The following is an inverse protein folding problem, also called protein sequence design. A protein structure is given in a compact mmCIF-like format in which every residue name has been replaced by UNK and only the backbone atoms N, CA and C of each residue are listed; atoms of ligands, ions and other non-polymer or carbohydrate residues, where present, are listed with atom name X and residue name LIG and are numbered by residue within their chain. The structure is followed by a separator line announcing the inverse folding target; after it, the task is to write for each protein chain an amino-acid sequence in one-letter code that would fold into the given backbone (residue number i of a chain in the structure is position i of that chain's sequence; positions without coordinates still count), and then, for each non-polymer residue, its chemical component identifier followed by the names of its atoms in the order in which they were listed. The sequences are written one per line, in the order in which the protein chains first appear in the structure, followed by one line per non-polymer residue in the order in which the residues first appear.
data_IF_161520181772
#
_entry.id   IF_161520181772
#
_cell.length_a   1.000
_cell.length_b   1.000
_cell.length_c   1.000
_cell.angle_alpha   90.00
_cell.angle_beta   90.00
_cell.angle_gamma   90.00
#
_symmetry.space_group_name_H-M   'P 1'
#
loop_
_entity.id
_entity.type
_entity.pdbx_description
1 polymer ?
#
# COMPACT_ATOMS: atom_id res chain seq x y z
N UNK A 1 7.42 4.14 5.64
CA UNK A 1 7.72 5.09 6.45
C UNK A 1 8.37 5.91 6.57
N UNK A 2 9.46 6.38 5.89
CA UNK A 2 10.19 7.40 5.98
C UNK A 2 9.78 8.89 5.04
N UNK A 3 9.09 8.72 4.57
CA UNK A 3 8.89 10.53 3.96
C UNK A 3 8.37 11.00 5.31
N UNK A 4 8.26 12.28 5.36
CA UNK A 4 8.53 13.34 6.58
C UNK A 4 7.36 12.94 7.27
N UNK A 5 6.44 13.42 6.44
CA UNK A 5 4.94 13.04 7.08
C UNK A 5 4.89 11.38 8.18
N UNK A 6 5.36 10.50 7.22
CA UNK A 6 4.75 9.37 7.84
C UNK A 6 5.98 8.89 8.93
N UNK A 7 7.21 9.55 9.13
CA UNK A 7 8.09 9.50 9.88
C UNK A 7 7.35 10.20 11.47
N UNK A 8 6.85 11.51 10.89
CA UNK A 8 6.44 12.24 12.00
C UNK A 8 5.28 11.80 12.47
N UNK A 9 4.14 10.85 11.86
CA UNK A 9 3.15 10.17 12.02
C UNK A 9 3.67 9.61 13.32
N UNK A 10 4.49 8.16 12.48
CA UNK A 10 4.80 7.18 13.40
C UNK A 10 5.30 7.49 14.97
N UNK A 11 6.12 8.51 14.58
CA UNK A 11 6.90 8.85 16.42
C UNK A 11 5.71 9.56 16.89
N UNK A 12 4.64 10.41 16.42
CA UNK A 12 4.01 10.66 16.94
C UNK A 12 2.60 10.16 17.91
N UNK A 13 2.51 9.10 17.25
CA UNK A 13 1.44 7.24 17.71
C UNK A 13 2.06 7.35 18.79
N UNK A 14 3.17 6.65 18.58
CA UNK A 14 4.08 6.14 20.18
C UNK A 14 4.65 7.33 20.99
N UNK A 15 4.51 8.58 20.87
CA UNK A 15 4.37 9.08 22.30
C UNK A 15 3.45 9.69 22.65
N UNK A 16 2.09 9.19 21.87
CA UNK A 16 0.96 9.73 22.29
C UNK A 16 0.08 8.22 23.24
N UNK A 17 0.60 7.38 22.46
CA UNK A 17 0.14 5.71 22.97
C UNK A 17 1.25 5.41 24.72
N UNK A 18 2.41 5.63 24.46
CA UNK A 18 3.43 5.44 25.69
C UNK A 18 2.92 6.20 26.90
N UNK A 19 2.52 8.15 26.50
CA UNK A 19 2.30 8.94 27.67
C UNK A 19 1.31 8.41 28.29
N UNK A 20 0.24 7.43 27.52
CA UNK A 20 -0.99 7.01 28.37
C UNK A 20 -0.80 5.54 28.69
N UNK A 21 0.27 4.75 28.64
CA UNK A 21 0.44 3.22 28.90
C UNK A 21 -0.15 2.77 27.74
N UNK A 22 -0.34 2.76 26.80
CA UNK A 22 -0.86 1.99 25.74
C UNK A 22 0.17 1.61 24.55
N UNK A 23 -0.21 0.21 24.32
CA UNK A 23 0.80 0.08 23.44
C UNK A 23 0.82 0.65 22.20
N UNK A 24 1.66 1.30 21.02
CA UNK A 24 2.15 1.94 19.62
C UNK A 24 2.66 0.14 18.80
N UNK A 25 1.78 0.11 18.01
CA UNK A 25 2.09 -0.73 17.18
C UNK A 25 2.58 -0.20 15.86
N UNK A 26 3.65 -1.15 15.24
CA UNK A 26 3.96 -1.08 14.13
C UNK A 26 3.43 -1.22 12.47
N UNK A 27 3.76 -1.12 11.57
CA UNK A 27 3.06 -1.24 9.96
C UNK A 27 3.05 -2.37 9.50
N UNK A 28 2.13 -2.84 8.55
CA UNK A 28 2.20 -4.74 7.78
C UNK A 28 3.47 -4.40 7.22
N UNK A 29 4.04 -5.86 7.12
CA UNK A 29 4.93 -6.36 5.70
C UNK A 29 4.41 -7.61 5.10
N UNK A 30 4.01 -7.00 4.02
CA UNK A 30 3.14 -7.66 3.38
C UNK A 30 3.74 -8.83 2.27
N UNK A 31 5.26 -8.74 2.27
CA UNK A 31 6.12 -9.60 1.26
C UNK A 31 5.24 -10.87 1.19
N UNK A 32 5.43 -12.11 0.26
CA UNK A 32 5.26 -13.30 -0.11
C UNK A 32 7.00 -13.71 -0.75
N UNK A 33 6.83 -14.61 0.35
CA UNK A 33 8.24 -15.23 -0.25
C UNK A 33 8.44 -15.38 -1.99
N UNK A 34 9.09 -15.36 -2.29
CA UNK A 34 9.39 -15.60 -3.88
C UNK A 34 10.42 -17.07 -3.68
N UNK A 35 9.92 -17.99 -4.54
CA UNK A 35 10.03 -19.31 -4.36
C UNK A 35 11.01 -19.67 -5.37
N UNK A 36 11.47 -18.87 -6.66
CA UNK A 36 12.15 -19.46 -7.71
C UNK A 36 13.13 -18.09 -8.26
N UNK A 37 13.06 -17.07 -7.26
CA UNK A 37 14.11 -16.17 -7.42
C UNK A 37 15.00 -15.69 -5.80
N UNK A 38 16.43 -16.67 -5.88
CA UNK A 38 16.91 -16.55 -4.36
C UNK A 38 17.21 -14.68 -4.27
N UNK A 39 17.73 -14.21 -5.46
CA UNK A 39 18.13 -12.88 -5.00
C UNK A 39 16.97 -11.76 -4.96
N UNK A 40 15.71 -11.57 -5.79
CA UNK A 40 14.90 -10.94 -5.69
C UNK A 40 13.86 -11.45 -4.12
N UNK A 41 14.14 -12.59 -3.72
CA UNK A 41 13.40 -12.97 -2.31
C UNK A 41 14.72 -12.36 -1.36
N UNK A 42 16.02 -12.43 -1.77
CA UNK A 42 16.42 -11.79 -0.13
C UNK A 42 16.63 -10.64 -0.30
N UNK A 43 16.58 -10.23 -1.57
CA UNK A 43 16.25 -8.32 -1.43
C UNK A 43 14.71 -7.91 -0.95
N UNK A 44 13.75 -8.50 -0.71
CA UNK A 44 12.56 -8.34 -0.50
C UNK A 44 12.44 -8.68 1.09
N UNK A 45 13.21 -9.66 1.32
CA UNK A 45 13.05 -10.26 2.84
C UNK A 45 14.03 -9.34 3.96
N UNK A 46 15.09 -8.84 2.96
CA UNK A 46 15.98 -7.44 3.69
C UNK A 46 15.35 -6.14 3.96
N UNK A 47 14.37 -5.74 2.94
CA UNK A 47 13.68 -4.85 3.27
C UNK A 47 12.64 -4.80 4.56
N UNK A 48 11.92 -6.14 4.69
CA UNK A 48 11.29 -6.49 5.57
C UNK A 48 12.18 -6.39 6.85
N UNK A 49 13.04 -6.63 6.55
CA UNK A 49 13.90 -6.66 7.69
C UNK A 49 14.23 -5.41 8.15
N UNK A 50 14.92 -4.46 7.30
CA UNK A 50 15.30 -2.63 7.75
C UNK A 50 13.81 -2.12 7.92
N UNK A 51 12.69 -2.49 7.41
CA UNK A 51 11.52 -1.96 8.25
C UNK A 51 10.99 -2.58 9.50
N UNK A 52 11.60 -3.60 9.47
CA UNK A 52 11.07 -3.59 11.31
C UNK A 52 12.18 -3.60 12.17
N UNK A 53 13.54 -3.37 11.66
CA UNK A 53 14.58 -3.01 13.19
C UNK A 53 14.32 -1.29 13.06
N UNK A 54 13.65 -0.84 11.76
CA UNK A 54 13.33 0.58 12.20
C UNK A 54 12.48 1.27 13.09
N UNK A 55 11.28 0.10 12.88
CA UNK A 55 10.12 0.09 13.71
C UNK A 55 10.19 0.24 15.00
N UNK A 56 10.85 -1.23 15.74
CA UNK A 56 11.50 -1.10 17.25
C UNK A 56 12.15 -0.20 17.25
N UNK A 57 12.66 -0.06 16.52
CA UNK A 57 14.06 1.48 16.80
C UNK A 57 13.64 2.70 16.90
N UNK A 58 12.08 2.77 16.35
CA UNK A 58 11.57 4.29 16.59
C UNK A 58 11.14 3.89 18.09
N UNK A 59 10.45 2.80 18.60
CA UNK A 59 9.37 2.70 19.83
C UNK A 59 8.03 2.01 19.65
N UNK A 60 7.97 1.45 18.74
CA UNK A 60 6.99 0.55 18.30
C UNK A 60 7.54 -0.96 19.14
N UNK A 61 5.67 -1.24 20.02
CA UNK A 61 5.89 -2.36 20.79
C UNK A 61 5.24 -3.70 20.07
N UNK A 62 5.16 -3.86 19.05
CA UNK A 62 5.18 -4.69 18.22
C UNK A 62 5.09 -4.61 16.60
N UNK A 63 4.52 -5.77 15.49
CA UNK A 63 4.50 -5.22 13.99
C UNK A 63 3.27 -6.52 13.72
N UNK A 64 3.56 -5.72 12.61
CA UNK A 64 2.40 -6.50 11.39
C UNK A 64 2.97 -7.63 10.53
N UNK A 65 2.78 -8.65 10.08
CA UNK A 65 3.12 -9.80 9.06
C UNK A 65 1.83 -10.06 8.58
N UNK A 66 2.27 -10.07 7.01
CA UNK A 66 0.88 -11.12 6.06
C UNK A 66 0.97 -12.49 5.71
N UNK A 67 2.24 -13.00 6.26
CA UNK A 67 3.03 -13.95 5.98
C UNK A 67 3.52 -15.04 6.98
N UNK A 68 3.19 -15.79 7.44
CA UNK A 68 4.37 -16.65 8.47
C UNK A 68 5.75 -16.98 8.17
N UNK A 69 6.24 -17.14 7.24
CA UNK A 69 7.59 -16.72 6.21
C UNK A 69 8.44 -15.63 6.82
N UNK A 70 7.41 -14.39 7.55
CA UNK A 70 8.07 -13.63 7.89
C UNK A 70 8.11 -13.92 9.37
N UNK A 71 7.54 -13.91 10.12
CA UNK A 71 7.63 -14.23 11.64
C UNK A 71 8.89 -14.25 12.15
N UNK A 72 9.65 -14.48 11.92
CA UNK A 72 10.80 -15.16 12.43
C UNK A 72 11.35 -13.84 12.60
N UNK A 73 11.91 -13.38 11.19
CA UNK A 73 12.48 -12.43 10.82
C UNK A 73 12.01 -10.76 11.68
N UNK A 74 10.70 -10.68 11.91
CA UNK A 74 10.13 -9.73 12.42
C UNK A 74 10.70 -10.08 14.11
N UNK A 75 10.46 -11.25 15.14
CA UNK A 75 10.61 -11.42 15.82
C UNK A 75 12.42 -11.58 16.24
N UNK A 76 12.79 -11.50 15.27
CA UNK A 76 14.57 -11.66 15.51
C UNK A 76 14.75 -10.16 15.39
N UNK A 77 14.52 -9.11 14.72
CA UNK A 77 14.54 -7.41 14.88
C UNK A 77 14.12 -6.95 15.77
N UNK A 78 12.47 -7.70 16.75
CA UNK A 78 12.09 -6.95 17.82
C UNK A 78 12.98 -7.67 19.20
N UNK A 79 13.51 -9.08 19.44
CA UNK A 79 14.22 -9.58 20.70
C UNK A 79 15.17 -8.86 20.32
N UNK A 80 15.65 -8.58 19.54
CA UNK A 80 17.26 -7.93 19.63
C UNK A 80 17.23 -6.60 20.13
N UNK A 81 16.22 -5.78 19.72
CA UNK A 81 15.62 -4.21 20.25
C UNK A 81 15.20 -3.58 21.09
N UNK A 82 14.08 -4.56 21.38
CA UNK A 82 13.04 -4.48 22.96
C UNK A 82 13.59 -6.01 23.32
N UNK A 83 14.25 -6.07 24.21
CA UNK A 83 14.40 -7.20 25.24
C UNK A 83 13.35 -7.32 26.70
N UNK A 84 12.61 -6.49 26.42
CA UNK A 84 11.78 -6.35 26.99
C UNK A 84 10.14 -6.69 26.50
N UNK A 85 9.04 -7.02 27.52
CA UNK A 85 8.06 -7.17 26.76
C UNK A 85 7.62 -6.29 25.86
N UNK A 86 7.48 -5.18 26.30
CA UNK A 86 7.28 -3.82 25.25
C UNK A 86 8.56 -2.63 25.74
N UNK A 87 7.83 -1.48 24.74
CA UNK A 87 8.68 -0.32 24.84
C UNK A 87 8.04 1.26 25.52
N UNK A 88 7.12 0.60 26.80
CA UNK A 88 6.18 1.50 27.14
C UNK A 88 6.89 2.62 27.72
N UNK A 89 8.09 2.65 28.62
CA UNK A 89 9.07 3.14 29.01
C UNK A 89 9.70 4.30 28.29
N UNK A 90 9.50 4.12 26.95
CA UNK A 90 10.03 5.26 25.58
C UNK A 90 9.18 6.32 25.52
N UNK A 91 9.30 7.33 26.02
CA UNK A 91 8.23 8.30 26.03
C UNK A 91 8.17 9.15 25.18
N UNK A 92 9.79 9.32 24.19
CA UNK A 92 9.97 10.39 23.53
C UNK A 92 9.30 11.89 23.92
N UNK A 93 10.06 12.49 25.40
CA UNK A 93 9.58 13.21 25.42
C UNK A 93 10.00 14.85 24.99
N UNK A 94 11.50 14.80 24.91
CA UNK A 94 11.70 15.99 23.85
C UNK A 94 11.29 16.00 22.21
N UNK A 95 10.63 14.95 21.97
CA UNK A 95 9.95 14.82 20.24
C UNK A 95 8.84 16.15 20.46
N UNK A 96 9.45 16.92 19.29
CA UNK A 96 8.15 18.39 19.31
C UNK A 96 7.80 17.66 17.35
N UNK A 97 6.45 17.43 17.24
CA UNK A 97 6.06 17.40 15.78
C UNK A 97 4.43 18.33 16.25
N UNK A 98 4.62 18.96 15.11
CA UNK A 98 3.35 20.08 15.16
C UNK A 98 2.44 19.46 13.71
N UNK A 99 1.73 20.09 13.24
CA UNK A 99 0.39 19.81 12.34
C UNK A 99 1.18 20.01 10.99
N UNK A 100 2.20 21.00 10.99
CA UNK A 100 2.53 20.88 9.74
C UNK A 100 3.43 19.99 9.01
N UNK A 101 3.87 19.21 10.04
CA UNK A 101 5.04 18.06 10.06
C UNK A 101 4.10 16.78 9.39
N UNK A 102 2.77 17.01 10.15
CA UNK A 102 2.04 15.75 9.37
C UNK A 102 1.36 15.68 8.18
N UNK A 103 1.37 17.47 8.04
CA UNK A 103 1.13 17.21 6.11
C UNK A 103 1.82 17.70 5.36
N UNK A 104 3.26 17.83 5.53
CA UNK A 104 4.33 17.30 4.63
C UNK A 104 4.23 16.80 3.46
N UNK A 105 4.17 17.70 1.91
CA UNK A 105 3.64 16.50 1.31
C UNK A 105 5.13 15.76 0.56
N UNK A 106 5.06 14.18 0.51
CA UNK A 106 6.30 13.49 -0.04
C UNK A 106 6.81 13.61 -1.06
N UNK A 107 7.95 13.92 -0.39
CA UNK A 107 9.03 13.82 -1.65
C UNK A 107 9.14 12.50 -2.93
N UNK A 108 8.98 13.07 -4.50
CA UNK A 108 8.84 11.81 -5.09
C UNK A 108 8.28 12.35 -6.60
N UNK A 109 8.30 11.06 -7.43
CA UNK A 109 8.16 11.46 -9.28
C UNK A 109 6.99 11.07 -9.33
N UNK A 110 5.41 11.03 -9.87
CA UNK A 110 4.43 10.65 -10.70
C UNK A 110 5.29 9.88 -11.86
N UNK A 111 5.41 8.46 -12.07
CA UNK A 111 5.94 7.82 -13.58
C UNK A 111 4.78 7.04 -14.08
N UNK A 112 5.23 6.60 -15.38
CA UNK A 112 4.30 6.08 -16.42
C UNK A 112 3.60 4.52 -15.29
N UNK A 113 5.13 4.10 -15.06
CA UNK A 113 5.56 2.73 -14.45
C UNK A 113 4.26 2.41 -13.63
N UNK A 114 3.92 3.60 -12.70
CA UNK A 114 3.22 3.95 -11.42
C UNK A 114 1.87 4.03 -11.72
N UNK A 115 1.90 4.81 -12.57
CA UNK A 115 0.19 5.03 -13.00
C UNK A 115 -0.14 3.58 -13.66
N UNK A 116 1.07 2.77 -14.32
CA UNK A 116 0.24 1.75 -14.93
C UNK A 116 0.12 0.44 -13.54
N UNK A 117 0.73 0.41 -12.79
CA UNK A 117 0.68 -0.29 -11.51
C UNK A 117 -0.70 -0.30 -10.92
N UNK A 118 -0.76 0.97 -10.60
CA UNK A 118 -1.98 1.55 -10.39
C UNK A 118 -3.46 0.96 -10.51
N UNK A 119 -3.22 0.73 -12.23
CA UNK A 119 -4.33 0.80 -12.79
C UNK A 119 -4.62 -0.95 -12.59
N UNK A 120 -3.22 -1.31 -12.89
CA UNK A 120 -3.21 -2.96 -12.87
C UNK A 120 -3.50 -3.68 -11.36
N UNK A 121 -3.18 -3.52 -10.23
CA UNK A 121 -3.39 -3.62 -8.94
C UNK A 121 -4.61 -3.27 -9.03
N UNK A 122 -5.39 -2.25 -8.84
CA UNK A 122 -6.69 -1.96 -8.01
C UNK A 122 -7.71 -2.86 -9.22
N UNK A 123 -7.62 -2.94 -10.85
CA UNK A 123 -8.48 -3.61 -11.09
C UNK A 123 -8.56 -5.33 -10.55
N UNK A 124 -7.15 -5.92 -10.38
CA UNK A 124 -6.73 -7.32 -10.54
C UNK A 124 -7.21 -7.47 -8.77
N UNK A 125 -7.21 -6.65 -7.88
CA UNK A 125 -7.64 -6.97 -6.49
C UNK A 125 -9.14 -6.80 -6.57
N UNK A 126 -9.79 -5.44 -7.63
CA UNK A 126 -11.05 -5.55 -7.52
C UNK A 126 -11.67 -6.98 -8.04
N UNK A 127 -11.06 -7.33 -9.07
CA UNK A 127 -11.64 -8.77 -9.65
C UNK A 127 -11.84 -9.99 -8.82
N UNK A 128 -10.41 -10.22 -7.94
CA UNK A 128 -10.66 -11.17 -6.94
C UNK A 128 -11.42 -10.65 -5.95
N UNK A 129 -11.63 -9.23 -5.19
CA UNK A 129 -12.87 -9.07 -4.17
C UNK A 129 -14.37 -9.53 -4.90
N UNK A 130 -14.44 -9.33 -6.12
CA UNK A 130 -16.22 -9.73 -7.01
C UNK A 130 -16.41 -10.98 -6.90
N UNK A 131 -15.40 -12.28 -6.44
CA UNK A 131 -15.20 -13.33 -6.47
C UNK A 131 -15.41 -14.00 -5.00
N UNK A 132 -15.27 -12.81 -4.27
CA UNK A 132 -15.63 -13.22 -2.60
C UNK A 132 -13.90 -13.36 -1.83
N UNK A 133 -12.82 -12.83 -2.86
CA UNK A 133 -11.23 -12.81 -2.28
C UNK A 133 -10.89 -11.71 -1.39
N UNK A 134 -11.12 -11.48 -0.39
CA UNK A 134 -10.56 -10.01 -0.03
C UNK A 134 -8.55 -10.06 0.15
N UNK A 135 -8.38 -10.80 0.49
CA UNK A 135 -7.16 -10.79 0.49
C UNK A 135 -5.64 -12.03 -0.38
N UNK A 136 -5.44 -10.87 -1.27
CA UNK A 136 -4.94 -11.11 -3.10
C UNK A 136 -3.20 -11.49 -3.17
N UNK A 137 -2.75 -12.61 -3.29
CA UNK A 137 -1.12 -12.41 -3.53
C UNK A 137 -1.51 -11.75 -5.23
N UNK A 138 -1.27 -10.50 -4.90
CA UNK A 138 -0.58 -10.08 -6.26
C UNK A 138 0.98 -9.62 -6.35
N UNK A 139 1.63 -10.05 -7.07
CA UNK A 139 3.22 -9.47 -7.39
C UNK A 139 4.11 -9.42 -6.45
N UNK A 140 3.73 -10.85 -5.63
CA UNK A 140 4.17 -11.53 -4.40
C UNK A 140 3.68 -10.61 -3.06
N UNK A 141 3.23 -9.60 -3.78
CA UNK A 141 2.36 -9.15 -2.18
C UNK A 141 1.37 -9.58 -1.84
N UNK A 142 0.79 -9.93 -0.90
CA UNK A 142 -0.47 -10.01 0.18
C UNK A 142 -1.43 -8.83 0.18
N UNK A 143 -2.25 -7.85 -0.71
CA UNK A 143 -3.01 -7.18 -0.89
C UNK A 143 -4.48 -7.21 0.06
N UNK A 144 -4.93 -6.22 0.08
CA UNK A 144 -6.00 -5.77 0.56
C UNK A 144 -6.95 -4.56 -0.33
N UNK A 145 -7.89 -4.25 0.32
CA UNK A 145 -8.75 -3.09 0.00
C UNK A 145 -8.36 -2.03 -0.63
N UNK A 146 -6.84 -1.49 0.74
CA UNK A 146 -6.43 -0.48 1.36
C UNK A 146 -5.41 -0.23 -0.16
N UNK A 147 -4.85 -1.35 -0.54
CA UNK A 147 -4.08 -1.57 -1.36
C UNK A 147 -4.77 -0.67 -2.72
N UNK A 148 -5.88 -1.24 -3.05
CA UNK A 148 -6.91 -0.56 -4.52
C UNK A 148 -7.07 0.61 -4.02
N UNK A 149 -7.49 1.03 -2.43
CA UNK A 149 -8.02 2.43 -2.53
C UNK A 149 -7.02 3.66 -2.57
N UNK A 150 -5.28 3.08 -2.52
CA UNK A 150 -5.05 3.72 -2.85
C UNK A 150 -4.42 4.25 -4.09
N UNK A 151 -4.47 3.03 -4.83
CA UNK A 151 -4.18 2.93 -6.07
C UNK A 151 -5.56 3.59 -7.26
N UNK A 152 -6.56 3.86 -6.69
CA UNK A 152 -7.52 4.15 -7.53
C UNK A 152 -7.62 6.06 -7.24
N UNK A 153 -6.94 6.50 -5.77
CA UNK A 153 -7.03 7.82 -5.23
C UNK A 153 -5.94 8.29 -6.12
N UNK A 154 -4.99 7.52 -5.88
CA UNK A 154 -3.62 8.09 -6.59
C UNK A 154 -4.00 8.95 -8.14
N UNK A 155 -4.41 7.72 -9.06
CA UNK A 155 -4.84 7.99 -10.15
C UNK A 155 -6.10 9.07 -10.75
N UNK A 156 -7.24 9.68 -9.55
CA UNK A 156 -8.41 9.96 -9.49
C UNK A 156 -7.71 11.57 -9.42
N UNK A 157 -6.47 11.49 -8.14
CA UNK A 157 -6.04 12.67 -7.99
C UNK A 157 -5.06 13.93 -8.71
N UNK A 158 -4.16 12.63 -9.76
CA UNK A 158 -3.41 12.61 -10.22
C UNK A 158 -3.98 13.52 -11.63
N UNK A 159 -5.08 12.39 -12.43
CA UNK A 159 -5.93 12.50 -13.47
C UNK A 159 -6.63 14.18 -13.23
N UNK A 160 -7.58 14.34 -12.15
CA UNK A 160 -7.95 15.54 -12.04
C UNK A 160 -7.08 17.05 -12.05
N UNK A 161 -6.23 16.80 -11.20
CA UNK A 161 -4.74 17.76 -11.34
C UNK A 161 -3.71 17.94 -13.02
N UNK A 162 -4.06 17.03 -13.65
CA UNK A 162 -3.40 17.80 -14.93
C UNK A 162 -1.88 17.18 -14.51
N UNK A 163 -0.98 15.91 -13.69
CA UNK A 163 0.10 16.22 -12.82
C UNK A 163 1.01 16.24 -14.24
N UNK A 164 2.10 16.27 -13.97
CA UNK A 164 3.18 15.85 -15.15
C UNK A 164 3.87 15.10 -14.04
N UNK A 165 4.13 13.61 -15.37
CA UNK A 165 5.27 12.75 -14.95
C UNK A 165 6.47 13.20 -14.68
N UNK A 166 7.50 12.30 -14.62
CA UNK A 166 8.74 12.38 -14.55
C UNK A 166 9.40 12.72 -15.89
N UNK A 167 8.64 11.90 -17.16
CA UNK A 167 9.29 12.34 -18.34
C UNK A 167 8.11 13.29 -18.96
N UNK A 168 7.96 14.32 -18.35
CA UNK A 168 7.30 15.34 -18.61
C UNK A 168 5.71 15.52 -19.23
N UNK A 169 5.37 14.05 -19.92
CA UNK A 169 4.34 14.11 -20.30
C UNK A 169 3.09 14.41 -19.19
N UNK A 170 1.98 15.22 -19.17
CA UNK A 170 0.66 15.51 -18.93
C UNK A 170 -0.12 14.42 -18.61
N UNK A 171 -0.56 14.05 -17.36
CA UNK A 171 -1.91 12.98 -17.13
C UNK A 171 -3.11 13.39 -17.32
N UNK A 172 -2.99 14.01 -18.50
CA UNK A 172 -4.38 14.17 -18.69
C UNK A 172 -5.66 12.98 -19.06
N UNK A 173 -6.93 12.94 -19.34
CA UNK A 173 -7.32 12.01 -20.07
C UNK A 173 -7.20 11.31 -21.34
N UNK A 174 -6.48 11.73 -22.38
CA UNK A 174 -6.32 11.50 -22.95
C UNK A 174 -4.64 10.22 -23.02
N UNK A 175 -3.84 10.44 -22.30
CA UNK A 175 -2.83 9.82 -22.09
C UNK A 175 -3.36 8.91 -20.86
N UNK A 176 -4.13 9.13 -19.82
CA UNK A 176 -4.56 8.24 -18.91
C UNK A 176 -5.32 6.67 -19.94
N UNK A 177 -6.62 7.12 -20.59
CA UNK A 177 -7.42 6.39 -21.75
C UNK A 177 -6.33 5.74 -22.37
N UNK A 178 -5.40 5.89 -22.88
CA UNK A 178 -4.09 5.16 -23.97
C UNK A 178 -3.48 4.27 -22.64
N UNK A 179 -2.81 4.62 -21.49
CA UNK A 179 -2.18 3.71 -20.42
C UNK A 179 -3.15 2.82 -20.04
N UNK A 180 -4.25 3.05 -19.46
CA UNK A 180 -5.56 2.54 -19.24
C UNK A 180 -5.95 1.30 -20.25
N UNK A 181 -6.14 1.34 -21.32
CA UNK A 181 -6.68 0.98 -22.62
C UNK A 181 -5.34 -0.25 -22.93
N UNK A 182 -4.06 -0.25 -22.51
CA UNK A 182 -2.93 -1.39 -23.20
C UNK A 182 -2.78 -2.10 -21.99
N UNK A 183 -3.00 -1.48 -20.16
CA UNK A 183 -3.00 -2.16 -18.80
C UNK A 183 -4.37 -3.67 -18.89
N UNK A 184 -5.50 -2.70 -19.82
CA UNK A 184 -6.65 -3.55 -19.63
C UNK A 184 -6.57 -5.17 -21.18
N UNK A 185 -5.97 -4.48 -22.13
CA UNK A 185 -5.84 -5.49 -22.92
C UNK A 185 -4.85 -6.50 -22.64
N UNK A 186 -3.69 -6.39 -21.93
CA UNK A 186 -2.61 -7.12 -21.28
C UNK A 186 -3.43 -8.14 -20.10
N UNK A 187 -4.12 -7.32 -19.36
CA UNK A 187 -4.89 -8.51 -18.64
C UNK A 187 -5.95 -9.08 -18.92
N UNK A 188 -7.07 -8.84 -20.31
CA UNK A 188 -7.87 -9.31 -20.92
C UNK A 188 -6.94 -10.83 -21.63
N UNK A 189 -5.94 -10.76 -21.98
CA UNK A 189 -5.64 -11.86 -22.57
C UNK A 189 -4.67 -12.77 -22.11
N UNK A 190 -4.61 -12.67 -20.51
CA UNK A 190 -4.40 -13.54 -19.92
C UNK A 190 -5.88 -14.09 -19.40
N UNK A 191 -7.09 -13.33 -18.64
CA UNK A 191 -7.70 -13.31 -17.57
C UNK A 191 -9.20 -13.94 -19.09
N UNK A 192 -8.94 -13.56 -20.25
CA UNK A 192 -10.00 -14.23 -21.11
C UNK A 192 -9.62 -16.01 -20.93
N UNK A 193 -9.06 -16.62 -20.40
CA UNK A 193 -8.81 -18.13 -20.78
C UNK A 193 -9.55 -18.29 -19.29
N UNK A 194 -9.50 -17.49 -18.60
CA UNK A 194 -10.48 -18.34 -17.03
C UNK A 194 -11.63 -18.14 -16.72
N UNK A 195 -12.16 -19.16 -16.75
CA UNK A 195 -13.48 -18.94 -16.19
C UNK A 195 -14.00 -18.64 -15.41
N UNK A 196 -15.42 -17.73 -15.36
CA UNK A 196 -15.80 -17.21 -14.09
C UNK A 196 -15.32 -16.32 -13.76
N UNK A 197 -14.14 -15.47 -14.19
CA UNK A 197 -13.17 -14.20 -14.07
C UNK A 197 -14.65 -13.01 -13.92
N UNK A 198 -14.18 -12.24 -13.06
CA UNK A 198 -14.93 -10.78 -12.72
C UNK A 198 -14.71 -9.71 -13.58
N UNK A 199 -13.72 -10.03 -14.54
CA UNK A 199 -12.69 -8.80 -15.03
C UNK A 199 -13.46 -7.59 -15.49
N UNK A 200 -14.03 -7.90 -16.66
CA UNK A 200 -15.08 -7.12 -16.96
C UNK A 200 -16.13 -6.43 -16.16
N UNK A 201 -16.68 -6.17 -14.93
CA UNK A 201 -17.21 -5.55 -14.05
C UNK A 201 -15.89 -5.39 -13.04
N UNK A 202 -14.89 -5.32 -12.68
CA UNK A 202 -13.82 -4.55 -12.24
C UNK A 202 -13.79 -3.46 -12.68
N UNK A 203 -13.08 -4.08 -14.02
CA UNK A 203 -13.16 -2.79 -15.02
C UNK A 203 -14.16 -1.53 -15.21
N UNK A 204 -15.34 -1.92 -15.61
CA UNK A 204 -16.05 -0.64 -14.95
C UNK A 204 -16.13 0.11 -13.72
N UNK A 205 -16.44 -0.98 -12.92
CA UNK A 205 -16.38 -0.37 -11.25
C UNK A 205 -15.06 0.58 -10.75
N UNK A 206 -13.67 0.26 -11.28
CA UNK A 206 -12.50 0.54 -11.30
C UNK A 206 -12.55 2.12 -12.30
N UNK A 207 -12.92 2.00 -13.18
CA UNK A 207 -13.14 3.35 -14.82
C UNK A 207 -14.04 4.32 -13.78
N UNK A 208 -15.55 3.64 -13.34
CA UNK A 208 -16.43 4.68 -12.58
C UNK A 208 -15.59 5.48 -11.46
N UNK A 209 -14.44 4.72 -10.73
CA UNK A 209 -14.35 5.35 -9.41
C UNK A 209 -13.17 6.22 -9.42
N UNK A 210 -12.32 6.16 -10.99
CA UNK A 210 -11.17 6.84 -11.70
C UNK A 210 -11.39 8.12 -11.91
N UNK A 211 -12.74 7.83 -12.68
CA UNK A 211 -12.99 8.91 -13.53
C UNK A 211 -14.43 9.67 -12.93
N UNK A 212 -14.82 9.21 -11.77
CA UNK A 212 -15.77 10.50 -10.58
C UNK A 212 -15.49 12.63 -10.95
N UNK A 213 -16.03 12.84 -11.47
CA UNK A 213 -16.06 14.18 -11.06
C UNK A 213 -15.58 14.13 -9.30
N UNK A 214 -17.27 13.28 -8.61
CA UNK A 214 -16.65 13.72 -7.35
C UNK A 214 -15.59 11.97 -6.52
N UNK A 215 -15.77 12.17 -5.59
CA UNK A 215 -14.84 11.45 -5.08
C UNK A 215 -15.57 10.67 -4.14
N UNK A 216 -15.43 9.26 -4.53
CA UNK A 216 -16.52 7.92 -4.14
C UNK A 216 -15.75 8.08 -2.99
N UNK A 217 -15.77 7.29 -1.53
CA UNK A 217 -15.61 7.39 -0.64
C UNK A 217 -14.79 6.17 -0.27
N UNK A 218 -15.26 5.06 -0.43
CA UNK A 218 -14.60 3.65 -0.17
C UNK A 218 -15.42 2.73 -1.98
N UNK A 219 -14.11 2.43 -2.26
CA UNK A 219 -14.43 1.34 -3.33
C UNK A 219 -15.24 0.43 -3.13
N UNK A 220 -15.34 0.19 -2.11
CA UNK A 220 -16.38 -1.12 -1.58
C UNK A 220 -17.40 -1.25 -1.34
N UNK A 221 -18.25 0.06 -1.24
CA UNK A 221 -19.58 0.56 -1.41
C UNK A 221 -20.06 0.43 -2.99
N UNK A 222 -19.77 0.53 -4.18
CA UNK A 222 -20.06 0.20 -5.74
C UNK A 222 -19.58 -1.38 -5.52
N UNK A 223 -18.66 -1.77 -5.11
CA UNK A 223 -18.39 -3.35 -5.50
C UNK A 223 -19.40 -4.16 -4.61
N UNK A 224 -19.66 -4.06 -3.30
CA UNK A 224 -20.95 -4.36 -2.66
C UNK A 224 -22.41 -4.90 -2.96
N UNK A 225 -22.50 -4.67 -4.08
CA UNK A 225 -23.82 -4.49 -4.81
C UNK A 225 -23.63 -5.46 -5.83
N UNK A 226 -22.39 -5.99 -6.66
CA UNK A 226 -22.11 -7.01 -7.16
C UNK A 226 -21.85 -8.56 -6.75
N UNK A 227 -22.02 -8.97 -5.12
CA UNK A 227 -21.61 -9.65 -4.58
C UNK A 227 -22.87 -10.59 -3.68
#
# INVERSE_FOLDING_TARGET
MTSPLMDAYSKLVIQRCHKRGILAIGGMAAQIPIKNDDEANAAALEKVRKDKEREVKNGHDGTWVAHPALVQIAMDEFDKHMPKENQLDRLLVDLTINEADLVELPKGSVTEKGVRKNINVGILYTEAWLRGHGAVALYNLMEDAATAEISRTQLWQWLKNEVRLDDHRVLNKTLYTELFNDEVNKLKEIFGKIPNNRLDKAIEIYTQLVENPDFEEFLTLPAYQFI
#
